data_IF_417632899402
#
_entry.id   IF_417632899402
#
_cell.length_a   1.000
_cell.length_b   1.000
_cell.length_c   1.000
_cell.angle_alpha   90.00
_cell.angle_beta   90.00
_cell.angle_gamma   90.00
#
_symmetry.space_group_name_H-M   'P 1'
#
loop_
_entity.id
_entity.type
_entity.pdbx_description
1 polymer ?
#
# COMPACT_ATOMS: atom_id res chain seq x y z
N UNK A 1 7.97 -15.25 -5.23
CA UNK A 1 6.85 -15.38 -4.20
C UNK A 1 6.20 -16.35 -4.14
N UNK A 2 5.85 -16.94 -5.53
CA UNK A 2 4.81 -18.49 -5.00
C UNK A 2 5.26 -19.30 -4.69
N UNK A 3 6.86 -19.90 -4.82
CA UNK A 3 7.47 -20.78 -4.91
C UNK A 3 7.37 -20.82 -3.09
N UNK A 4 7.96 -19.42 -2.18
CA UNK A 4 7.74 -19.39 -0.44
C UNK A 4 6.74 -19.65 -0.01
N UNK A 5 5.29 -18.97 -0.94
CA UNK A 5 3.92 -19.38 -0.52
C UNK A 5 3.65 -21.09 -0.66
N UNK A 6 4.10 -21.72 -1.63
CA UNK A 6 3.66 -23.11 -1.24
C UNK A 6 3.86 -23.48 -0.45
N UNK A 7 5.96 -23.51 0.02
CA UNK A 7 6.67 -24.26 0.79
C UNK A 7 6.19 -23.71 1.99
N UNK A 8 5.36 -22.41 2.26
CA UNK A 8 4.11 -21.97 4.00
C UNK A 8 3.00 -22.74 3.72
N UNK A 9 2.43 -22.77 2.64
CA UNK A 9 1.18 -23.17 2.55
C UNK A 9 0.29 -24.22 4.08
N UNK A 10 1.06 -25.05 4.41
CA UNK A 10 1.05 -25.98 5.62
C UNK A 10 0.53 -24.94 6.95
N UNK A 11 0.98 -24.26 6.77
CA UNK A 11 0.68 -22.72 8.15
C UNK A 11 -0.59 -21.97 7.74
N UNK A 12 -1.25 -22.27 6.69
CA UNK A 12 -2.00 -21.58 6.44
C UNK A 12 -1.89 -20.12 6.35
N UNK A 13 -0.72 -19.54 6.38
CA UNK A 13 0.01 -18.26 6.30
C UNK A 13 -0.66 -17.29 5.29
N UNK A 14 -0.85 -15.95 5.42
CA UNK A 14 -1.41 -15.21 4.19
C UNK A 14 0.09 -14.26 3.94
N UNK A 15 0.11 -14.00 2.47
CA UNK A 15 1.43 -12.55 2.34
C UNK A 15 1.29 -11.49 2.34
N UNK A 16 2.25 -10.91 2.83
CA UNK A 16 1.75 -9.18 2.82
C UNK A 16 3.34 -8.65 1.82
N UNK A 17 2.76 -8.01 0.78
CA UNK A 17 4.06 -7.35 0.08
C UNK A 17 4.25 -6.28 0.55
N UNK A 18 5.55 -5.74 0.68
CA UNK A 18 5.91 -4.30 0.59
C UNK A 18 6.31 -3.66 -0.54
N UNK A 19 6.08 -1.88 -0.87
CA UNK A 19 6.64 -1.86 -2.04
C UNK A 19 5.74 -1.86 -3.50
N UNK A 20 4.04 -1.74 -3.02
CA UNK A 20 3.41 -2.53 -4.54
C UNK A 20 3.29 -1.07 -4.99
N UNK A 21 3.39 0.60 -4.30
CA UNK A 21 3.21 1.65 -5.39
C UNK A 21 4.58 1.40 -6.19
N UNK A 22 3.95 1.63 -7.60
CA UNK A 22 5.09 1.57 -8.53
C UNK A 22 5.23 0.41 -9.34
N UNK A 23 4.05 -0.69 -8.64
CA UNK A 23 4.15 -1.88 -10.03
C UNK A 23 3.35 -0.87 -10.73
N UNK A 24 2.85 -2.08 -12.18
CA UNK A 24 2.00 -2.06 -12.82
C UNK A 24 1.01 -2.80 -12.48
N UNK A 25 -0.23 -2.29 -12.91
CA UNK A 25 -1.63 -2.75 -12.48
C UNK A 25 -1.61 -4.65 -12.98
N UNK A 26 -1.57 -4.87 -14.08
CA UNK A 26 -1.07 -6.16 -14.88
C UNK A 26 0.38 -6.66 -13.74
N UNK A 27 0.96 -6.41 -12.83
CA UNK A 27 2.08 -6.81 -11.95
C UNK A 27 0.79 -7.31 -10.50
N UNK A 28 0.15 -6.37 -10.33
CA UNK A 28 -0.43 -6.39 -9.13
C UNK A 28 -1.71 -7.56 -9.51
N UNK A 29 -2.53 -7.43 -10.18
CA UNK A 29 -3.22 -8.55 -10.81
C UNK A 29 -2.39 -10.03 -10.96
N UNK A 30 -1.23 -10.24 -11.45
CA UNK A 30 -0.43 -11.23 -11.22
C UNK A 30 -0.22 -11.48 -10.09
N UNK A 31 0.43 -10.87 -8.84
CA UNK A 31 0.25 -11.08 -7.74
C UNK A 31 -0.71 -11.60 -7.21
N UNK A 32 -1.88 -10.43 -7.28
CA UNK A 32 -3.12 -11.13 -6.90
C UNK A 32 -3.73 -12.59 -7.00
N UNK A 33 -3.65 -13.00 -8.35
CA UNK A 33 -3.65 -14.09 -9.57
C UNK A 33 -2.96 -15.54 -8.49
N UNK A 34 -1.55 -15.28 -9.02
CA UNK A 34 -0.49 -16.35 -8.51
C UNK A 34 0.20 -16.25 -7.41
N UNK A 35 -0.98 -15.86 -6.34
CA UNK A 35 -0.04 -16.24 -5.02
C UNK A 35 -1.04 -15.87 -3.89
N UNK A 36 -0.56 -16.06 -2.95
CA UNK A 36 -1.34 -16.03 -1.40
C UNK A 36 -1.22 -14.45 -0.64
N UNK A 37 -1.01 -13.40 -1.26
CA UNK A 37 -0.65 -11.93 -0.96
C UNK A 37 -2.26 -11.15 -0.65
N UNK A 38 -2.57 -11.17 0.59
CA UNK A 38 -3.42 -10.61 0.66
C UNK A 38 -3.49 -8.66 1.26
N UNK A 39 -2.56 -8.68 1.28
CA UNK A 39 -2.36 -7.05 1.52
C UNK A 39 -1.08 -6.57 0.59
N UNK A 40 -1.14 -5.19 0.33
CA UNK A 40 -0.75 -4.26 -0.30
C UNK A 40 -1.07 -2.85 0.26
N UNK A 41 0.29 -2.56 0.14
CA UNK A 41 0.60 -0.90 0.34
C UNK A 41 0.52 0.22 -0.29
N UNK A 42 -0.58 0.76 -0.23
CA UNK A 42 -0.55 2.15 -1.17
C UNK A 42 -0.89 3.05 -0.41
N UNK A 43 -0.19 4.07 -0.01
CA UNK A 43 -0.59 5.29 1.17
C UNK A 43 0.09 6.45 0.52
N UNK A 44 1.29 6.73 -0.61
CA UNK A 44 1.64 8.42 -1.28
C UNK A 44 0.64 8.52 -2.19
N UNK A 45 0.23 7.33 -2.69
CA UNK A 45 -0.98 7.71 -3.92
C UNK A 45 -2.27 8.22 -3.59
N UNK A 46 -2.77 7.80 -2.18
CA UNK A 46 -4.22 8.29 -2.00
C UNK A 46 -3.97 9.89 -1.53
N UNK A 47 -2.66 10.70 -1.21
CA UNK A 47 -2.22 11.38 -0.88
C UNK A 47 -2.42 12.43 -1.92
N UNK A 48 -1.22 12.30 -2.88
CA UNK A 48 -1.52 12.53 -3.99
C UNK A 48 -2.93 13.50 -5.45
N UNK A 49 -3.29 11.84 -4.98
CA UNK A 49 -4.55 11.87 -5.87
C UNK A 49 -5.66 13.04 -5.07
N UNK A 50 -5.57 12.68 -3.68
CA UNK A 50 -6.70 13.64 -3.01
C UNK A 50 -6.05 14.98 -3.19
N UNK A 51 -5.18 15.40 -3.53
CA UNK A 51 -4.42 17.02 -3.89
C UNK A 51 -4.96 17.19 -5.38
N UNK A 52 -5.06 16.51 -5.92
CA UNK A 52 -5.45 16.54 -7.36
C UNK A 52 -4.52 16.48 -8.70
N UNK A 53 -3.49 15.67 -8.20
CA UNK A 53 -1.91 15.20 -9.41
C UNK A 53 -2.55 14.05 -9.72
N UNK A 54 -2.08 14.05 -11.13
CA UNK A 54 -1.95 12.76 -12.11
C UNK A 54 -1.60 11.98 -11.21
N UNK A 55 -1.55 10.69 -11.46
CA UNK A 55 -1.43 9.51 -11.02
C UNK A 55 -1.36 8.44 -11.93
N UNK A 56 -0.47 8.17 -12.09
CA UNK A 56 -0.62 6.43 -13.14
C UNK A 56 -1.51 5.43 -12.14
N UNK A 57 -1.70 4.55 -13.30
CA UNK A 57 -1.96 3.45 -12.75
C UNK A 57 -1.56 2.37 -11.96
N UNK A 58 -0.27 2.75 -11.48
CA UNK A 58 1.03 2.26 -10.92
C UNK A 58 1.09 2.60 -9.41
N UNK A 59 0.37 4.01 -9.12
CA UNK A 59 0.29 4.60 -8.03
C UNK A 59 1.24 5.82 -7.74
N UNK A 60 1.73 6.18 -8.49
CA UNK A 60 3.32 7.22 -8.83
C UNK A 60 2.30 8.31 -9.23
N UNK A 61 2.99 9.21 -8.78
CA UNK A 61 2.75 10.71 -8.88
C UNK A 61 3.39 11.31 -10.68
N UNK A 62 2.89 11.57 -11.30
CA UNK A 62 3.46 11.95 -12.71
C UNK A 62 4.52 13.02 -12.04
N UNK A 63 5.38 13.75 -13.04
CA UNK A 63 6.07 14.67 -13.03
C UNK A 63 6.42 15.00 -14.04
N UNK A 64 6.75 16.06 -14.29
CA UNK A 64 7.68 17.06 -16.24
C UNK A 64 8.55 16.75 -15.83
N UNK A 65 9.26 17.03 -16.74
CA UNK A 65 10.78 17.67 -17.07
C UNK A 65 11.77 18.11 -16.11
N UNK A 66 11.13 18.72 -15.34
CA UNK A 66 11.73 19.43 -14.40
C UNK A 66 11.25 18.84 -13.34
N UNK A 67 10.82 17.83 -12.84
CA UNK A 67 10.91 16.83 -11.85
C UNK A 67 9.99 17.85 -10.58
N UNK A 68 8.89 17.93 -11.08
CA UNK A 68 7.40 19.10 -10.96
C UNK A 68 6.40 18.26 -10.80
N UNK A 69 5.37 18.10 -9.87
CA UNK A 69 4.51 17.13 -9.73
C UNK A 69 3.24 17.69 -11.13
N UNK A 70 2.46 17.15 -11.87
CA UNK A 70 1.77 17.23 -12.69
C UNK A 70 0.43 17.22 -11.86
N UNK A 71 0.04 18.75 -11.68
CA UNK A 71 -1.14 18.87 -11.31
C UNK A 71 -2.29 19.35 -12.34
N UNK A 72 -3.14 18.42 -12.09
CA UNK A 72 -4.77 18.49 -12.79
C UNK A 72 -5.21 19.64 -12.57
N UNK A 73 -5.80 20.12 -13.47
CA UNK A 73 -6.85 21.45 -13.06
C UNK A 73 -8.13 21.27 -12.73
N UNK A 74 -8.57 22.08 -11.61
CA UNK A 74 -9.60 21.89 -11.21
C UNK A 74 -10.17 20.53 -10.50
N UNK A 75 -8.70 19.94 -10.35
CA UNK A 75 -9.04 18.84 -9.48
C UNK A 75 -8.54 18.72 -8.07
N UNK A 76 -8.53 17.71 -7.15
CA UNK A 76 -8.45 17.81 -6.12
C UNK A 76 -8.74 19.28 -5.05
N UNK A 77 -7.24 19.51 -4.28
CA UNK A 77 -7.01 21.21 -3.48
C UNK A 77 -7.04 22.51 -4.62
N UNK A 78 -7.99 23.78 -4.04
CA UNK A 78 -7.89 24.72 -5.21
C UNK A 78 -6.11 24.96 -5.70
N UNK A 79 -6.02 25.41 -7.12
CA UNK A 79 -4.81 26.11 -7.55
C UNK A 79 -4.32 27.27 -6.72
N UNK A 80 -4.96 27.76 -6.06
CA UNK A 80 -4.40 28.81 -4.82
C UNK A 80 -3.71 27.74 -3.44
N UNK A 81 -4.41 26.96 -2.56
CA UNK A 81 -3.76 26.21 -2.08
C UNK A 81 -2.40 25.65 -2.64
N UNK A 82 -2.64 24.61 -3.92
CA UNK A 82 -1.74 24.08 -4.57
C UNK A 82 -0.10 24.86 -4.42
N UNK A 83 -0.68 26.39 -4.82
CA UNK A 83 0.56 26.94 -5.06
C UNK A 83 1.11 27.32 -3.76
N UNK A 84 0.53 27.44 -2.56
CA UNK A 84 0.80 27.43 -1.54
C UNK A 84 1.81 26.60 -0.72
N UNK A 85 1.32 25.60 -1.24
CA UNK A 85 1.69 23.61 -0.64
C UNK A 85 3.40 23.89 -1.61
N UNK A 86 3.13 24.30 -3.21
CA UNK A 86 4.35 24.41 -3.43
C UNK A 86 5.53 25.02 -3.07
N UNK A 87 5.07 26.72 -2.86
CA UNK A 87 5.82 27.58 -2.01
C UNK A 87 6.48 27.08 -0.76
N UNK A 88 5.58 26.32 -0.08
CA UNK A 88 6.34 25.39 0.80
C UNK A 88 7.14 24.53 0.96
N UNK A 89 7.04 24.13 0.47
CA UNK A 89 7.86 22.94 -0.16
C UNK A 89 8.93 22.98 -0.46
N UNK A 90 9.40 24.21 -1.30
CA UNK A 90 10.00 24.63 -2.60
C UNK A 90 11.28 25.36 -0.96
N UNK A 91 10.35 26.66 0.10
CA UNK A 91 11.35 26.95 0.61
C UNK A 91 11.80 25.93 1.49
N UNK A 92 11.58 24.62 2.29
CA UNK A 92 12.23 23.22 2.69
C UNK A 92 13.20 22.36 1.82
N UNK A 93 13.12 22.90 0.02
CA UNK A 93 13.71 21.80 -0.48
C UNK A 93 13.18 20.38 -0.63
N UNK A 94 11.49 20.20 -0.24
CA UNK A 94 11.05 18.73 -0.45
C UNK A 94 10.99 18.68 -1.86
N UNK A 95 11.03 17.64 -2.22
CA UNK A 95 10.97 16.96 -3.52
C UNK A 95 10.33 15.68 -3.82
N UNK A 96 9.52 15.17 -4.51
CA UNK A 96 9.34 13.71 -4.72
C UNK A 96 8.22 13.35 -3.45
N UNK A 97 8.84 12.18 -3.02
CA UNK A 97 8.09 11.60 -1.77
C UNK A 97 8.13 12.66 -0.42
N UNK A 98 9.09 13.59 -0.78
CA UNK A 98 9.09 14.33 0.61
C UNK A 98 8.03 15.34 0.75
N UNK A 99 6.87 15.26 0.20
CA UNK A 99 5.72 16.29 -0.18
C UNK A 99 4.58 15.92 1.39
N UNK A 100 4.80 14.50 2.06
CA UNK A 100 4.18 13.84 2.81
C UNK A 100 4.47 14.74 3.85
N UNK A 101 5.51 15.61 4.04
CA UNK A 101 6.25 16.42 5.33
C UNK A 101 5.04 17.77 5.35
N UNK A 102 4.42 17.93 3.96
CA UNK A 102 3.20 19.21 4.27
C UNK A 102 1.80 18.58 4.61
N UNK A 103 1.78 17.16 5.15
CA UNK A 103 0.36 17.16 5.82
C UNK A 103 0.09 17.69 6.91
N UNK A 104 1.02 17.67 7.42
CA UNK A 104 0.88 18.10 9.31
C UNK A 104 0.42 19.74 8.84
N UNK A 105 1.54 20.51 8.25
CA UNK A 105 1.69 22.20 8.25
C UNK A 105 -0.13 22.57 7.55
N UNK A 106 -0.58 21.43 6.70
CA UNK A 106 -1.56 21.85 5.75
C UNK A 106 -2.98 21.31 5.96
N UNK A 107 -3.07 20.03 7.40
CA UNK A 107 -4.18 19.48 7.27
C UNK A 107 -5.73 20.15 7.25
N UNK A 108 -5.14 21.08 8.63
CA UNK A 108 -6.39 22.07 8.95
C UNK A 108 -6.75 23.11 7.69
N UNK A 109 -5.62 23.30 6.94
CA UNK A 109 -5.97 24.10 5.32
C UNK A 109 -7.17 23.40 4.86
N UNK A 110 -6.26 22.26 4.32
CA UNK A 110 -7.03 21.57 3.74
C UNK A 110 -8.45 21.17 3.71
N UNK A 111 -8.80 20.65 5.22
CA UNK A 111 -9.83 20.78 6.03
C UNK A 111 -10.99 21.93 6.05
N UNK A 112 -10.51 23.39 5.38
CA UNK A 112 -10.90 24.03 6.05
C UNK A 112 -11.17 24.50 4.41
N UNK A 113 -11.16 24.28 3.46
CA UNK A 113 -11.44 24.35 2.06
C UNK A 113 -13.11 24.23 1.94
N UNK A 114 -13.79 25.19 0.97
CA UNK A 114 -14.83 24.91 0.97
C UNK A 114 -15.21 23.38 0.80
N UNK A 115 -16.68 23.50 0.84
CA UNK A 115 -17.16 21.57 1.21
C UNK A 115 -17.17 21.11 -0.31
N UNK A 116 -17.59 21.66 -1.58
CA UNK A 116 -17.24 21.25 -3.04
C UNK A 116 -16.22 20.58 -2.87
N UNK A 117 -15.00 21.86 -3.09
CA UNK A 117 -13.87 21.34 -2.68
C UNK A 117 -12.96 20.43 -2.14
N UNK A 118 -13.81 19.68 -0.81
CA UNK A 118 -13.35 18.85 -0.28
C UNK A 118 -14.14 17.55 -0.68
N UNK A 119 -15.10 17.54 -0.92
CA UNK A 119 -15.85 16.05 -1.69
C UNK A 119 -15.44 15.89 -3.43
N UNK A 120 -14.68 16.84 -3.92
CA UNK A 120 -13.74 16.72 -5.03
C UNK A 120 -12.58 15.85 -4.79
N UNK A 121 -12.32 16.09 -3.45
CA UNK A 121 -10.77 15.20 -2.83
C UNK A 121 -11.24 14.45 -2.80
N UNK A 122 -12.29 14.17 -1.98
CA UNK A 122 -12.79 12.70 -1.47
C UNK A 122 -13.00 11.83 -2.82
N UNK A 123 -14.03 11.90 -3.84
CA UNK A 123 -14.46 11.43 -4.57
C UNK A 123 -13.09 11.20 -5.60
N UNK A 124 -11.93 11.84 -5.49
CA UNK A 124 -10.80 11.46 -6.42
C UNK A 124 -10.02 10.63 -5.59
N UNK A 125 -10.25 10.17 -4.46
CA UNK A 125 -9.73 9.24 -3.58
C UNK A 125 -10.87 8.02 -3.78
N UNK A 126 -11.72 8.23 -3.84
CA UNK A 126 -13.18 6.78 -3.98
C UNK A 126 -12.81 6.73 -5.06
N UNK A 127 -12.95 7.29 -6.22
CA UNK A 127 -12.63 6.49 -7.62
C UNK A 127 -11.14 6.43 -7.97
N UNK A 128 -10.03 5.89 -7.30
CA UNK A 128 -9.33 5.31 -7.89
C UNK A 128 -9.25 3.99 -6.97
N UNK A 129 -9.32 4.28 -5.34
CA UNK A 129 -9.60 3.10 -4.89
C UNK A 129 -10.42 1.97 -5.04
N UNK A 130 -11.87 3.02 -5.29
CA UNK A 130 -12.74 1.47 -6.02
C UNK A 130 -12.30 0.95 -7.77
N UNK A 131 -11.16 1.60 -8.23
CA UNK A 131 -10.58 1.72 -9.50
C UNK A 131 -9.70 -0.23 -9.08
N UNK A 132 -9.28 0.26 -8.25
CA UNK A 132 -7.86 -0.35 -7.98
C UNK A 132 -8.57 -1.80 -6.65
N UNK A 133 -9.96 -1.82 -6.56
CA UNK A 133 -10.31 -3.27 -5.91
C UNK A 133 -11.02 -3.62 -6.72
N UNK A 134 -11.79 -3.38 -7.45
CA UNK A 134 -12.57 -3.71 -8.51
C UNK A 134 -11.91 -4.20 -9.55
N UNK A 135 -10.86 -3.73 -9.91
CA UNK A 135 -10.64 -4.01 -11.95
C UNK A 135 -9.21 -4.49 -11.71
N UNK A 136 -8.55 -4.08 -10.54
CA UNK A 136 -7.07 -4.67 -10.39
C UNK A 136 -7.24 -5.61 -8.77
N UNK A 137 -7.56 -6.06 -7.84
CA UNK A 137 -7.30 -7.09 -7.28
C UNK A 137 -8.42 -7.46 -6.70
N UNK A 138 -9.52 -7.72 -7.89
CA UNK A 138 -10.80 -8.50 -7.99
C UNK A 138 -11.67 -8.41 -7.00
N UNK A 139 -11.85 -7.40 -6.60
CA UNK A 139 -12.77 -6.98 -5.06
C UNK A 139 -14.19 -6.77 -5.17
N UNK A 140 -14.49 -7.39 -6.75
CA UNK A 140 -15.77 -6.94 -7.38
C UNK A 140 -17.13 -8.00 -5.83
N UNK A 141 -18.32 -7.21 -5.83
CA UNK A 141 -18.79 -7.96 -5.13
C UNK A 141 -18.92 -8.37 -3.91
N UNK A 142 -17.26 -8.77 -3.13
CA UNK A 142 -17.19 -9.24 -1.91
C UNK A 142 -17.18 -8.71 -0.79
N UNK A 143 -17.57 -7.42 -0.74
CA UNK A 143 -18.36 -6.28 0.49
C UNK A 143 -18.92 -7.16 1.30
N UNK A 144 -20.42 -7.56 0.60
CA UNK A 144 -21.28 -8.17 1.58
C UNK A 144 -20.77 -9.84 2.45
N UNK A 145 -19.69 -10.60 1.90
CA UNK A 145 -18.94 -11.76 2.37
C UNK A 145 -18.21 -11.47 3.70
N UNK A 146 -17.65 -10.12 3.22
CA UNK A 146 -17.02 -9.31 4.61
C UNK A 146 -17.51 -8.93 5.63
N UNK A 147 -18.76 -8.60 5.08
CA UNK A 147 -20.07 -8.03 6.39
C UNK A 147 -20.50 -9.32 7.12
N UNK A 148 -20.44 -10.22 6.44
CA UNK A 148 -21.40 -11.65 6.85
C UNK A 148 -20.31 -12.53 7.74
N UNK A 149 -18.86 -11.65 7.35
CA UNK A 149 -17.99 -12.78 8.33
C UNK A 149 -17.61 -12.07 9.45
N UNK A 150 -17.69 -10.85 9.28
CA UNK A 150 -17.36 -9.76 10.80
C UNK A 150 -18.55 -10.09 11.97
N UNK A 151 -19.91 -10.02 10.78
CA UNK A 151 -21.04 -10.28 12.11
C UNK A 151 -20.94 -11.85 12.38
N UNK A 152 -20.54 -12.94 11.66
CA UNK A 152 -20.13 -14.03 12.34
C UNK A 152 -19.62 -14.09 13.29
N UNK A 153 -18.04 -13.43 13.16
CA UNK A 153 -17.43 -13.54 14.25
C UNK A 153 -17.52 -12.68 15.63
N UNK A 154 -18.84 -11.86 15.13
CA UNK A 154 -19.05 -10.91 16.84
C UNK A 154 -17.72 -9.95 16.50
N UNK A 155 -16.71 -9.90 16.14
CA UNK A 155 -15.53 -8.90 16.28
C UNK A 155 -15.32 -8.70 15.05
N UNK A 156 -14.31 -7.85 15.17
CA UNK A 156 -13.09 -7.20 13.85
C UNK A 156 -12.18 -8.18 13.49
N UNK A 157 -11.58 -8.85 14.98
CA UNK A 157 -10.94 -10.11 14.74
C UNK A 157 -11.39 -11.69 13.91
N UNK A 158 -11.29 -12.34 13.35
CA UNK A 158 -11.82 -13.46 12.67
C UNK A 158 -10.95 -14.74 13.10
N UNK A 159 -10.20 -14.21 14.03
CA UNK A 159 -9.29 -15.63 14.83
C UNK A 159 -7.88 -16.11 13.71
N UNK A 160 -7.15 -16.81 14.19
CA UNK A 160 -6.54 -17.20 13.38
C UNK A 160 -6.45 -18.59 12.13
N UNK A 161 -6.41 -18.40 10.93
CA UNK A 161 -6.68 -19.09 9.76
C UNK A 161 -5.76 -20.96 9.92
N UNK A 162 -4.33 -20.18 10.67
CA UNK A 162 -3.78 -21.77 10.96
C UNK A 162 -3.82 -22.55 12.39
N UNK A 163 -3.49 -23.43 12.53
CA UNK A 163 -3.60 -24.37 14.12
C UNK A 163 -1.93 -24.93 14.43
N UNK A 164 -2.13 -25.45 15.58
CA UNK A 164 -0.56 -25.97 15.55
C UNK A 164 -0.37 -27.29 15.28
N UNK A 165 1.06 -26.96 13.90
CA UNK A 165 0.53 -28.12 13.30
C UNK A 165 2.59 -29.04 13.83
N UNK A 166 3.22 -27.91 14.44
CA UNK A 166 4.52 -28.54 14.29
C UNK A 166 4.86 -28.86 16.55
N UNK A 167 5.39 -29.88 16.54
CA UNK A 167 5.48 -30.57 17.97
C UNK A 167 6.65 -29.45 18.28
N UNK A 168 6.10 -29.05 20.34
CA UNK A 168 6.81 -27.99 20.54
C UNK A 168 8.56 -28.38 20.86
N UNK A 169 8.33 -29.36 21.09
CA UNK A 169 9.24 -29.81 21.88
C UNK A 169 10.40 -30.06 20.56
N UNK A 170 10.02 -29.95 19.75
CA UNK A 170 11.53 -29.53 18.28
C UNK A 170 11.96 -28.21 18.08
N UNK A 171 11.20 -27.58 18.92
CA UNK A 171 11.49 -26.19 18.82
C UNK A 171 12.44 -25.68 20.03
N UNK A 172 12.82 -26.17 20.67
CA UNK A 172 13.94 -25.43 21.70
C UNK A 172 15.47 -24.95 21.37
N UNK A 173 15.57 -23.97 22.07
CA UNK A 173 16.94 -23.49 21.75
C UNK A 173 18.25 -24.04 21.42
N UNK A 174 18.07 -25.64 21.72
CA UNK A 174 19.21 -26.02 21.36
C UNK A 174 18.88 -27.01 20.23
N UNK A 175 17.62 -27.26 20.05
CA UNK A 175 17.64 -27.86 18.70
C UNK A 175 17.29 -27.30 17.80
N UNK A 176 16.97 -25.85 18.04
CA UNK A 176 17.03 -24.56 16.67
C UNK A 176 18.72 -24.28 16.52
N UNK A 177 19.27 -24.27 17.62
CA UNK A 177 20.83 -23.69 17.27
C UNK A 177 21.15 -25.30 16.41
N UNK A 178 21.44 -26.53 16.42
CA UNK A 178 21.66 -27.95 16.05
C UNK A 178 20.91 -27.87 14.61
N UNK A 179 19.92 -27.00 14.48
CA UNK A 179 19.26 -27.26 13.16
C UNK A 179 19.81 -26.07 12.30
N UNK A 180 20.08 -24.74 12.76
CA UNK A 180 20.30 -23.55 11.77
C UNK A 180 22.33 -24.43 11.56
N UNK A 181 22.59 -24.73 12.37
CA UNK A 181 24.18 -25.04 12.09
C UNK A 181 24.04 -26.02 10.50
N UNK A 182 23.07 -27.23 10.38
CA UNK A 182 22.99 -27.96 9.56
C UNK A 182 22.93 -27.38 8.25
N UNK A 183 22.07 -26.11 8.09
CA UNK A 183 21.64 -25.02 6.85
C UNK A 183 22.61 -24.77 6.01
N UNK A 184 23.27 -25.29 4.82
CA UNK A 184 24.14 -24.87 4.20
C UNK A 184 23.38 -23.50 3.63
N UNK A 185 24.33 -22.66 3.84
CA UNK A 185 23.94 -20.98 3.35
C UNK A 185 24.68 -20.89 1.96
N UNK A 186 24.14 -20.67 0.90
CA UNK A 186 24.41 -19.67 -0.19
C UNK A 186 24.23 -18.18 0.16
N UNK A 187 24.83 -17.84 0.55
CA UNK A 187 24.51 -16.14 0.78
C UNK A 187 24.36 -15.29 -0.29
N UNK A 188 23.97 -15.81 -1.68
CA UNK A 188 24.01 -14.93 -2.79
C UNK A 188 25.15 -14.31 -3.11
N UNK A 189 25.13 -13.38 -4.03
CA UNK A 189 25.63 -12.03 -4.59
C UNK A 189 25.74 -11.25 -3.13
N UNK A 190 26.94 -10.64 -2.90
CA UNK A 190 26.87 -9.52 -2.45
C UNK A 190 26.35 -8.09 -2.65
N UNK A 191 25.54 -7.19 -2.04
CA UNK A 191 24.86 -6.10 -2.03
C UNK A 191 24.42 -6.13 -0.33
N UNK A 192 24.26 -4.53 -0.66
CA UNK A 192 23.42 -3.68 0.57
C UNK A 192 22.04 -4.23 -0.04
N UNK A 193 21.83 -4.65 1.16
CA UNK A 193 19.84 -4.86 1.58
C UNK A 193 19.83 -4.37 2.88
N UNK A 194 19.92 -2.89 3.04
CA UNK A 194 19.49 -2.14 4.00
C UNK A 194 18.29 -1.11 3.57
N UNK A 195 17.08 -1.73 3.04
CA UNK A 195 15.96 -0.67 2.40
C UNK A 195 14.84 -1.43 3.55
#
# INVERSE_FOLDING_TARGET
TTKIHGALSTYRISGAQHGTSGNSSDRLREIAFKTKTTKANVATALQMVSWGLEVNDYGNAMQDDDGNFIKLNDEGVTEEMWGKMVADADAKGLKGGDYKKLNLPFENKLLGQPQDIRERMINRVEEFVYNMLVNVLNAKDTAPIAVAEILSAGSWDPGPKGFKIEDPDEWTPDKIIKRAASMKRDRGPAGDFDD
#
